data_IF_599186863326
#
_entry.id   IF_599186863326
#
_cell.length_a   1.000
_cell.length_b   1.000
_cell.length_c   1.000
_cell.angle_alpha   90.00
_cell.angle_beta   90.00
_cell.angle_gamma   90.00
#
_symmetry.space_group_name_H-M   'P 1'
#
loop_
_entity.id
_entity.type
_entity.pdbx_description
1 polymer ?
#
# COMPACT_ATOMS: atom_id res chain seq x y z
N UNK A 1 -6.80 -1.00 9.05
CA UNK A 1 -5.81 0.20 7.96
C UNK A 1 -5.92 1.42 9.42
N UNK A 2 -6.60 2.11 9.18
CA UNK A 2 -6.65 3.73 9.87
C UNK A 2 -6.52 3.76 11.68
N UNK A 3 -7.15 2.54 12.06
CA UNK A 3 -6.42 2.15 13.56
C UNK A 3 -4.99 1.70 13.73
N UNK A 4 -4.69 1.08 12.39
CA UNK A 4 -3.17 0.48 12.75
C UNK A 4 -2.15 1.31 12.37
N UNK A 5 -2.43 2.38 11.23
CA UNK A 5 -1.28 3.40 11.00
C UNK A 5 -1.38 3.95 11.96
N UNK A 6 -2.37 4.57 13.26
CA UNK A 6 -2.03 5.27 14.70
C UNK A 6 -1.61 4.47 15.80
N UNK A 7 -0.81 3.27 15.59
CA UNK A 7 0.01 2.42 16.24
C UNK A 7 1.11 3.24 16.09
N UNK A 8 1.97 2.67 17.46
CA UNK A 8 3.00 3.74 17.87
C UNK A 8 4.23 2.98 16.93
N UNK A 9 4.83 3.33 16.08
CA UNK A 9 6.30 3.08 15.35
C UNK A 9 5.50 2.78 13.86
N UNK A 10 4.07 3.04 13.54
CA UNK A 10 3.75 3.37 12.24
C UNK A 10 3.97 4.29 11.54
N UNK A 11 3.99 4.41 10.34
CA UNK A 11 3.77 6.04 9.34
C UNK A 11 2.62 5.69 8.84
N UNK A 12 1.72 6.69 8.86
CA UNK A 12 0.40 6.74 7.60
C UNK A 12 1.10 6.87 5.83
N UNK A 13 0.55 6.10 5.34
CA UNK A 13 1.00 6.52 4.14
C UNK A 13 -0.46 6.76 3.37
N UNK A 14 -0.53 7.34 2.22
CA UNK A 14 -1.77 7.71 1.30
C UNK A 14 -1.44 6.97 -0.25
N UNK A 15 -2.05 6.76 -1.02
CA UNK A 15 -1.92 6.94 -2.69
C UNK A 15 -3.28 6.92 -3.65
N UNK A 16 -3.73 8.53 -3.32
CA UNK A 16 -5.34 8.18 -3.92
C UNK A 16 -6.22 8.03 -2.93
N UNK A 17 -7.20 7.27 -3.65
CA UNK A 17 -8.45 6.49 -3.03
C UNK A 17 -7.80 5.22 -1.80
N UNK A 18 -6.60 4.80 -2.54
CA UNK A 18 -6.14 3.76 -1.25
C UNK A 18 -5.05 4.44 0.03
N UNK A 19 -4.69 3.65 1.00
CA UNK A 19 -4.79 3.70 2.22
C UNK A 19 -3.63 2.68 2.92
N UNK A 20 -2.63 3.44 3.55
CA UNK A 20 -1.67 2.46 4.18
C UNK A 20 -0.81 2.59 5.00
N UNK A 21 0.26 1.68 5.87
CA UNK A 21 1.22 2.42 6.44
C UNK A 21 1.98 1.57 6.06
N UNK A 22 3.48 2.54 6.67
CA UNK A 22 4.95 1.64 7.36
C UNK A 22 4.76 1.11 8.54
N UNK A 23 4.84 -0.10 8.68
CA UNK A 23 4.89 -1.05 9.93
C UNK A 23 6.38 -0.87 10.32
N UNK A 24 6.49 -0.52 11.70
CA UNK A 24 8.34 -0.96 12.41
C UNK A 24 9.37 -0.33 11.14
N UNK A 25 9.04 0.63 10.17
CA UNK A 25 10.11 1.11 9.54
C UNK A 25 10.80 0.08 8.24
N UNK A 26 10.23 -1.04 7.97
CA UNK A 26 10.82 -2.31 7.75
C UNK A 26 9.53 -3.03 6.64
N UNK A 27 8.31 -3.11 6.90
CA UNK A 27 7.38 -3.02 6.00
C UNK A 27 6.19 -1.55 5.58
N UNK A 28 5.87 -2.25 4.32
CA UNK A 28 4.68 -1.36 3.69
C UNK A 28 3.45 -2.18 3.81
N UNK A 29 2.39 -1.84 4.46
CA UNK A 29 0.57 -2.49 4.29
C UNK A 29 0.16 -1.21 3.72
N UNK A 30 -0.30 -2.15 2.18
CA UNK A 30 -0.81 -0.58 1.03
C UNK A 30 -2.04 -1.50 1.24
N UNK A 31 -3.52 -0.80 1.14
CA UNK A 31 -4.75 -1.14 0.84
C UNK A 31 -5.98 -0.51 -0.32
N UNK A 32 -6.02 -1.67 -0.68
CA UNK A 32 -6.64 -0.85 -2.32
C UNK A 32 -8.28 -1.27 -2.44
N UNK A 33 -9.46 -0.31 -2.00
CA UNK A 33 -10.45 -0.83 -2.12
C UNK A 33 -10.71 -1.57 -3.88
N UNK A 34 -11.65 -2.85 -3.40
CA UNK A 34 -11.45 -3.01 -5.34
C UNK A 34 -13.23 -3.56 -5.49
N UNK A 35 -13.56 -2.83 -5.90
CA UNK A 35 -15.17 -2.73 -6.32
C UNK A 35 -15.34 -3.37 -7.95
N UNK A 36 -16.26 -4.57 -8.34
CA UNK A 36 -16.66 -5.36 -9.42
C UNK A 36 -17.82 -4.99 -9.88
N UNK A 37 -17.83 -5.22 -11.19
CA UNK A 37 -18.96 -4.67 -12.04
C UNK A 37 -20.67 -5.47 -11.30
N UNK A 38 -20.56 -6.52 -10.69
CA UNK A 38 -21.50 -7.27 -9.94
C UNK A 38 -21.69 -6.88 -8.64
N UNK A 39 -21.65 -5.33 -8.11
CA UNK A 39 -21.25 -4.86 -6.62
C UNK A 39 -20.84 -5.92 -5.45
N UNK A 40 -19.99 -6.37 -5.84
CA UNK A 40 -18.70 -7.30 -4.80
C UNK A 40 -17.66 -6.02 -4.46
N UNK A 41 -17.85 -5.84 -3.40
CA UNK A 41 -16.43 -5.06 -2.89
C UNK A 41 -15.29 -5.32 -2.13
N UNK A 42 -14.12 -6.15 -2.76
CA UNK A 42 -13.71 -6.64 -1.63
C UNK A 42 -12.15 -5.76 -1.89
N UNK A 43 -11.45 -5.94 -0.38
CA UNK A 43 -10.47 -5.24 -0.14
C UNK A 43 -8.94 -6.13 -0.72
N UNK A 44 -8.10 -5.06 -1.47
CA UNK A 44 -6.78 -6.04 -1.93
C UNK A 44 -6.04 -5.37 -0.50
N UNK A 45 -5.17 -5.92 -0.28
CA UNK A 45 -3.76 -5.76 1.13
C UNK A 45 -2.54 -6.26 0.38
N UNK A 46 -1.68 -5.43 0.04
CA UNK A 46 -0.81 -5.85 -0.70
C UNK A 46 0.68 -5.21 0.70
N UNK A 47 1.20 -5.89 0.99
CA UNK A 47 2.52 -6.31 2.16
C UNK A 47 3.59 -6.40 1.37
N UNK A 48 4.37 -6.02 1.36
CA UNK A 48 5.62 -5.72 1.62
C UNK A 48 6.63 -5.30 2.04
N UNK A 49 7.95 -6.00 2.66
CA UNK A 49 8.39 -6.12 3.12
C UNK A 49 10.03 -6.49 3.08
N UNK A 50 11.31 -6.02 4.03
CA UNK A 50 12.82 -6.61 3.61
C UNK A 50 12.76 -8.03 4.90
N UNK A 51 13.21 -9.26 4.19
CA UNK A 51 13.71 -10.24 4.96
C UNK A 51 14.75 -9.78 5.21
N UNK A 52 15.31 -10.23 6.62
CA UNK A 52 16.58 -10.48 7.22
C UNK A 52 17.75 -9.43 7.36
N UNK A 53 16.76 -8.05 7.65
CA UNK A 53 17.27 -6.96 7.87
C UNK A 53 17.01 -6.05 9.47
N UNK A 54 17.52 -5.55 10.13
CA UNK A 54 17.21 -4.78 11.41
C UNK A 54 16.30 -3.96 10.41
N UNK A 55 15.05 -3.24 11.35
CA UNK A 55 14.02 -2.33 11.28
C UNK A 55 14.93 -0.70 10.94
N UNK A 56 15.03 -0.42 9.94
CA UNK A 56 15.63 0.67 8.97
C UNK A 56 14.68 2.21 9.29
N UNK A 57 15.13 3.12 9.83
CA UNK A 57 14.36 4.36 9.68
C UNK A 57 15.21 5.56 8.88
N UNK A 58 15.42 4.71 7.79
CA UNK A 58 16.02 4.83 6.29
C UNK A 58 14.89 5.56 5.73
N UNK A 59 14.68 6.43 5.45
CA UNK A 59 13.67 7.56 4.50
C UNK A 59 13.43 7.26 2.98
N UNK A 60 14.81 6.54 2.67
CA UNK A 60 15.07 6.77 1.41
C UNK A 60 14.28 4.88 0.73
N UNK A 61 14.57 4.00 2.10
CA UNK A 61 14.40 3.04 1.67
C UNK A 61 12.64 2.71 1.91
N UNK A 62 12.20 3.77 3.01
CA UNK A 62 11.09 3.38 2.84
C UNK A 62 10.06 3.91 1.45
N UNK A 63 10.35 5.17 1.30
CA UNK A 63 9.98 5.54 -0.24
C UNK A 63 10.14 4.51 -1.25
N UNK A 64 11.70 3.41 -1.01
CA UNK A 64 11.26 2.23 -1.94
C UNK A 64 10.47 1.17 -1.91
N UNK A 65 10.49 0.92 -0.76
CA UNK A 65 9.59 -0.09 -0.31
C UNK A 65 7.62 0.59 -0.76
N UNK A 66 7.31 1.45 -0.55
CA UNK A 66 5.95 2.16 -0.67
C UNK A 66 5.75 1.82 -2.15
N UNK A 67 7.20 2.95 -2.92
CA UNK A 67 6.71 2.57 -4.62
C UNK A 67 6.14 1.16 -4.78
N UNK A 68 6.79 0.33 -4.60
CA UNK A 68 7.18 -1.24 -4.47
C UNK A 68 5.49 -1.96 -4.40
N UNK A 69 5.04 -1.51 -3.07
CA UNK A 69 4.26 -1.81 -2.75
C UNK A 69 2.98 -1.19 -3.56
N UNK A 70 3.20 -0.30 -4.45
CA UNK A 70 2.31 0.37 -5.28
C UNK A 70 1.97 0.39 -6.56
N UNK A 71 3.18 -0.14 -6.97
CA UNK A 71 3.54 -1.09 -8.20
C UNK A 71 2.96 -2.03 -8.55
N UNK A 72 2.99 -3.19 -6.97
CA UNK A 72 2.10 -4.05 -7.14
C UNK A 72 0.80 -4.07 -7.09
N UNK A 73 0.16 -3.45 -6.23
CA UNK A 73 -0.69 -2.74 -6.15
C UNK A 73 -1.60 -2.80 -7.54
N UNK A 74 -1.05 -1.82 -8.23
CA UNK A 74 -1.62 -1.31 -9.79
C UNK A 74 -1.49 -2.54 -10.44
N UNK A 75 -0.56 -3.69 -10.54
CA UNK A 75 -0.48 -4.41 -11.30
C UNK A 75 -1.38 -5.82 -11.00
N UNK A 76 -1.65 -6.04 -9.33
CA UNK A 76 -2.85 -6.66 -9.32
C UNK A 76 -3.80 -6.25 -9.75
N UNK A 77 -4.21 -5.52 -9.09
CA UNK A 77 -5.75 -4.86 -9.67
C UNK A 77 -5.82 -4.51 -10.39
N UNK A 78 -5.24 -3.74 -11.62
CA UNK A 78 -5.74 -3.93 -12.75
C UNK A 78 -5.41 -4.88 -13.74
N UNK A 79 -4.60 -6.05 -13.41
CA UNK A 79 -4.05 -7.03 -14.58
C UNK A 79 -4.27 -8.71 -14.24
N UNK A 80 -4.72 -8.87 -12.72
CA UNK A 80 -5.03 -10.07 -12.06
C UNK A 80 -6.80 -10.01 -12.06
N UNK A 81 -7.01 -9.18 -10.68
CA UNK A 81 -8.49 -8.59 -9.88
C UNK A 81 -9.12 -8.31 -11.38
N UNK A 82 -8.68 -7.37 -12.28
CA UNK A 82 -9.74 -6.41 -13.46
C UNK A 82 -10.83 -6.00 -12.59
N UNK A 83 -10.12 -5.38 -11.37
CA UNK A 83 -10.97 -4.24 -10.66
C UNK A 83 -10.89 -2.77 -10.61
N UNK A 84 -12.22 -2.61 -11.08
CA UNK A 84 -13.05 -1.08 -11.58
C UNK A 84 -11.82 -0.13 -11.11
N UNK A 85 -11.92 0.05 -9.49
CA UNK A 85 -11.26 1.11 -8.69
C UNK A 85 -9.81 1.65 -8.94
N UNK A 86 -9.08 0.32 -9.52
CA UNK A 86 -7.77 0.04 -9.33
C UNK A 86 -7.56 1.20 -10.99
N UNK A 87 -8.59 1.51 -11.43
CA UNK A 87 -7.81 2.78 -12.88
C UNK A 87 -8.07 3.92 -11.75
N UNK A 88 -8.60 4.28 -10.56
CA UNK A 88 -7.43 5.21 -9.95
C UNK A 88 -7.03 5.70 -9.44
N UNK A 89 -5.92 4.16 -9.35
CA UNK A 89 -3.78 4.78 -8.60
C UNK A 89 -3.84 5.26 -9.12
N UNK A 90 -3.48 6.77 -8.82
CA UNK A 90 -2.41 7.70 -9.57
C UNK A 90 -0.90 6.59 -9.39
N UNK A 91 -0.32 7.72 -11.00
CA UNK A 91 0.95 7.00 -10.85
C UNK A 91 1.98 7.34 -9.95
N UNK A 92 2.90 6.59 -9.57
CA UNK A 92 3.77 7.49 -8.30
C UNK A 92 3.97 6.82 -7.13
N UNK A 93 4.97 7.30 -6.47
CA UNK A 93 5.01 7.00 -5.37
C UNK A 93 3.92 7.52 -4.32
N UNK A 94 3.64 6.37 -3.34
CA UNK A 94 2.86 6.96 -2.18
C UNK A 94 3.18 7.59 -1.05
N UNK A 95 2.20 8.57 -0.92
CA UNK A 95 2.61 9.88 0.47
C UNK A 95 2.91 9.07 1.70
N UNK A 96 3.96 9.80 2.12
CA UNK A 96 4.62 8.76 3.87
C UNK A 96 4.57 9.90 4.49
N UNK A 97 3.42 10.13 5.54
CA UNK A 97 3.21 10.84 6.62
C UNK A 97 2.22 11.46 6.41
#
# INVERSE_FOLDING_TARGET
>A
MRRDASKPGNIPLSLGPAGGYVESHSRVELFVDCPYAKGRTDLLEVSVGIGGVPETVDTTRQAALAGLAADVARVIARQVEHCEGAADLPDGAPAIG
#
